data_IF_436704182584
#
_entry.id   IF_436704182584
#
_cell.length_a   1.000
_cell.length_b   1.000
_cell.length_c   1.000
_cell.angle_alpha   90.00
_cell.angle_beta   90.00
_cell.angle_gamma   90.00
#
_symmetry.space_group_name_H-M   'P 1'
#
loop_
_entity.id
_entity.type
_entity.pdbx_description
1 polymer ?
#
# COMPACT_ATOMS: atom_id res chain seq x y z
N UNK A 1 -44.80 18.80 6.96
CA UNK A 1 -43.58 18.11 6.45
C UNK A 1 -42.71 18.33 5.21
N UNK A 2 -41.38 18.38 5.35
CA UNK A 2 -40.46 19.72 4.72
C UNK A 2 -40.96 18.96 3.22
N UNK A 3 -40.69 19.58 1.86
CA UNK A 3 -40.49 19.50 0.92
C UNK A 3 -39.60 18.51 0.11
N UNK A 4 -40.00 17.26 -0.19
CA UNK A 4 -38.94 16.44 -0.51
C UNK A 4 -38.06 16.36 -1.47
N UNK A 5 -38.32 17.84 -2.25
CA UNK A 5 -37.21 18.06 -3.75
C UNK A 5 -36.85 18.42 -3.33
N UNK A 6 -35.65 18.82 -1.90
CA UNK A 6 -34.05 19.15 -1.56
C UNK A 6 -33.49 18.69 -0.71
N UNK A 7 -33.67 17.09 -0.81
CA UNK A 7 -33.38 16.02 -0.42
C UNK A 7 -32.19 15.25 -1.40
N UNK A 8 -31.93 15.54 -2.41
CA UNK A 8 -31.20 14.79 -3.39
C UNK A 8 -29.99 14.80 -4.26
N UNK A 9 -29.91 15.77 -3.30
CA UNK A 9 -28.05 16.63 -3.94
C UNK A 9 -27.35 16.42 -3.04
N UNK A 10 -26.07 15.84 -3.53
CA UNK A 10 -24.79 14.69 -2.69
C UNK A 10 -23.49 16.06 -2.11
N UNK A 11 -23.95 17.01 -3.30
CA UNK A 11 -22.72 18.12 -3.22
C UNK A 11 -21.83 17.92 -3.77
N UNK A 12 -20.17 17.89 -3.97
CA UNK A 12 -19.02 17.89 -4.46
C UNK A 12 -18.73 16.88 -4.36
N UNK A 13 -18.79 16.41 -2.97
CA UNK A 13 -17.79 15.30 -1.96
C UNK A 13 -18.46 14.33 -1.34
N UNK A 14 -18.75 13.46 -1.42
CA UNK A 14 -19.74 12.21 -0.35
C UNK A 14 -18.40 11.40 0.02
N UNK A 15 -18.39 10.96 1.46
CA UNK A 15 -17.87 10.31 2.37
C UNK A 15 -18.66 8.77 2.21
N UNK A 16 -18.76 7.67 1.34
CA UNK A 16 -19.21 6.66 1.18
C UNK A 16 -18.68 5.40 1.97
N UNK A 17 -19.36 5.17 3.18
CA UNK A 17 -19.50 3.95 3.93
C UNK A 17 -19.81 2.92 3.85
N UNK A 18 -19.45 1.83 3.97
CA UNK A 18 -19.79 0.62 3.99
C UNK A 18 -21.27 0.04 4.20
N UNK A 19 -21.93 -0.73 3.34
CA UNK A 19 -23.39 -0.76 3.67
C UNK A 19 -23.67 -2.17 3.91
N UNK A 20 -22.77 -2.66 4.39
CA UNK A 20 -22.68 -4.22 4.42
C UNK A 20 -21.39 -4.60 5.58
N UNK A 21 -21.83 -5.87 6.61
CA UNK A 21 -20.85 -6.12 7.08
C UNK A 21 -19.37 -6.41 6.70
N UNK A 22 -19.34 -7.27 5.22
CA UNK A 22 -18.58 -7.46 4.80
C UNK A 22 -17.47 -6.44 4.34
N UNK A 23 -18.42 -5.57 4.13
CA UNK A 23 -17.36 -4.47 3.28
C UNK A 23 -17.46 -3.46 4.57
N UNK A 24 -17.39 -3.25 5.80
CA UNK A 24 -17.14 -3.10 6.97
C UNK A 24 -15.53 -3.58 7.18
N UNK A 25 -15.75 -5.07 6.94
CA UNK A 25 -14.12 -6.47 7.52
C UNK A 25 -13.39 -5.77 6.42
N UNK A 26 -13.72 -5.84 4.70
CA UNK A 26 -12.85 -5.34 3.78
C UNK A 26 -12.23 -3.86 3.99
N UNK A 27 -13.44 -2.98 4.35
CA UNK A 27 -12.68 -1.78 4.84
C UNK A 27 -12.01 -1.60 5.75
N UNK A 28 -11.71 -2.06 7.28
CA UNK A 28 -10.79 -2.60 8.08
C UNK A 28 -9.28 -3.05 7.48
N UNK A 29 -9.42 -4.31 7.07
CA UNK A 29 -8.12 -4.35 5.87
C UNK A 29 -7.47 -3.48 4.79
N UNK A 30 -8.25 -2.76 4.44
CA UNK A 30 -7.57 -1.60 3.61
C UNK A 30 -7.30 -0.87 4.07
N UNK A 31 -7.41 -0.52 5.35
CA UNK A 31 -6.89 0.57 6.39
C UNK A 31 -5.64 0.44 6.99
N UNK A 32 -6.16 -1.10 7.48
CA UNK A 32 -4.54 -1.40 7.84
C UNK A 32 -3.62 -1.43 7.46
N UNK A 33 -4.09 -1.90 5.54
CA UNK A 33 -2.62 -1.85 4.65
C UNK A 33 -1.95 -0.41 4.63
N UNK A 34 -2.71 0.41 4.50
CA UNK A 34 -2.64 1.64 4.48
C UNK A 34 -1.69 1.91 5.93
N UNK A 35 -2.16 1.45 7.08
CA UNK A 35 -0.99 2.13 8.07
C UNK A 35 0.14 0.90 8.36
N UNK A 36 0.47 0.06 7.57
CA UNK A 36 1.39 -0.50 7.24
C UNK A 36 2.16 0.48 5.99
N UNK A 37 1.22 0.28 4.98
CA UNK A 37 2.10 1.07 3.61
C UNK A 37 2.76 2.21 3.93
N UNK A 38 2.05 3.09 4.66
CA UNK A 38 2.98 4.42 5.07
C UNK A 38 3.91 4.82 5.93
N UNK A 39 3.82 3.72 7.05
CA UNK A 39 5.39 3.73 7.72
C UNK A 39 6.31 2.84 6.65
N UNK A 40 6.14 2.14 6.28
CA UNK A 40 7.00 1.27 5.11
C UNK A 40 7.59 2.62 4.01
N UNK A 41 7.05 3.25 3.50
CA UNK A 41 7.34 3.98 2.73
C UNK A 41 8.03 4.89 3.27
N UNK A 42 7.94 5.85 4.64
CA UNK A 42 8.84 6.65 5.02
C UNK A 42 9.90 6.18 5.52
N UNK A 43 10.49 4.67 6.37
CA UNK A 43 11.19 3.87 6.60
C UNK A 43 12.12 3.99 5.02
N UNK A 44 11.55 3.61 4.21
CA UNK A 44 12.22 3.21 2.70
C UNK A 44 12.81 4.57 2.19
N UNK A 45 11.97 5.72 2.83
CA UNK A 45 12.82 7.29 2.41
C UNK A 45 14.40 7.58 2.62
N UNK A 46 14.57 6.60 4.16
CA UNK A 46 15.31 7.14 4.68
C UNK A 46 16.58 5.43 4.68
N UNK A 47 16.57 4.57 4.03
CA UNK A 47 17.83 3.38 3.39
C UNK A 47 18.41 4.25 2.12
N UNK A 48 19.84 3.69 2.32
CA UNK A 48 20.69 4.40 1.32
C UNK A 48 20.52 3.32 -0.05
N UNK A 49 20.89 3.58 -0.91
CA UNK A 49 20.27 2.99 -2.26
C UNK A 49 22.15 2.68 -2.47
N UNK A 50 22.14 1.47 -1.92
CA UNK A 50 24.02 0.37 -2.08
C UNK A 50 24.16 0.18 -3.86
N UNK A 51 24.62 0.25 -4.76
CA UNK A 51 25.48 -0.65 -5.64
C UNK A 51 25.68 -1.80 -5.53
N UNK A 52 25.10 -2.80 -6.50
CA UNK A 52 25.43 -4.12 -6.72
C UNK A 52 27.05 -4.62 -6.30
N UNK A 53 27.05 -5.15 -5.28
CA UNK A 53 28.61 -5.64 -4.92
C UNK A 53 29.66 -5.86 -6.09
N UNK A 54 28.99 -6.37 -7.37
CA UNK A 54 30.20 -7.34 -8.09
C UNK A 54 30.78 -5.31 -9.27
N UNK A 55 29.56 -4.62 -8.70
CA UNK A 55 30.08 -3.28 -9.43
C UNK A 55 30.97 -1.91 -8.83
N UNK A 56 31.56 -3.04 -7.39
CA UNK A 56 32.29 -1.97 -6.28
C UNK A 56 33.66 -1.80 -6.11
N UNK A 57 34.48 -1.34 -6.69
CA UNK A 57 35.80 -1.46 -6.58
C UNK A 57 36.12 -1.82 -5.35
N UNK A 58 37.52 -3.16 -5.34
CA UNK A 58 38.21 -3.71 -4.10
C UNK A 58 39.05 -2.69 -3.97
N UNK A 59 39.51 -2.04 -2.81
CA UNK A 59 40.48 -1.12 -1.84
C UNK A 59 41.03 -2.00 -1.10
N UNK A 60 42.56 -1.60 -1.06
CA UNK A 60 42.90 -2.03 0.46
C UNK A 60 42.75 -1.10 1.21
N UNK A 61 42.69 0.05 1.21
CA UNK A 61 42.47 1.28 2.52
C UNK A 61 41.26 1.79 1.47
N UNK A 62 40.18 2.20 2.22
CA UNK A 62 39.08 3.11 1.88
C UNK A 62 39.24 4.37 2.53
N UNK A 63 40.43 4.92 3.20
CA UNK A 63 40.64 6.20 3.63
C UNK A 63 41.53 6.48 2.60
N UNK A 64 42.54 6.09 2.20
CA UNK A 64 43.63 6.19 1.45
C UNK A 64 43.86 6.10 -0.21
N UNK A 65 42.98 4.92 -0.76
CA UNK A 65 42.99 4.64 -1.75
C UNK A 65 41.35 5.03 -2.44
N UNK A 66 40.83 6.01 -2.95
CA UNK A 66 40.08 5.91 -3.82
C UNK A 66 39.82 5.75 -5.17
N UNK A 67 38.30 5.18 -5.70
CA UNK A 67 38.07 5.00 -7.06
C UNK A 67 38.34 6.51 -7.82
N UNK A 68 39.15 5.96 -9.28
CA UNK A 68 38.93 7.31 -10.02
C UNK A 68 37.71 7.95 -10.62
N UNK A 69 36.59 6.68 -10.42
CA UNK A 69 35.22 7.71 -11.01
C UNK A 69 34.97 8.76 -9.87
N UNK A 70 33.76 9.13 -11.00
CA UNK A 70 32.79 10.38 -10.37
C UNK A 70 32.29 10.23 -8.76
N UNK A 71 32.61 10.97 -8.23
CA UNK A 71 31.62 11.10 -7.05
C UNK A 71 30.37 10.85 -6.85
N UNK A 72 29.48 9.83 -5.72
CA UNK A 72 28.10 9.28 -5.88
C UNK A 72 27.48 9.75 -5.16
N UNK A 73 26.70 11.41 -5.69
CA UNK A 73 26.20 11.75 -4.78
C UNK A 73 24.42 11.19 -4.54
N UNK A 74 24.41 11.20 -2.51
CA UNK A 74 23.45 10.73 -1.70
C UNK A 74 22.55 11.77 -2.06
N UNK A 75 21.81 10.72 -2.78
CA UNK A 75 20.17 11.93 -3.33
C UNK A 75 19.08 11.89 -2.17
N UNK A 76 18.87 11.01 -1.64
CA UNK A 76 17.32 11.03 -0.62
C UNK A 76 17.44 9.83 0.50
N UNK A 77 17.63 10.63 1.55
CA UNK A 77 17.78 9.65 2.74
C UNK A 77 19.05 9.84 3.72
N UNK A 78 20.44 10.89 2.96
CA UNK A 78 21.01 11.80 3.69
C UNK A 78 21.11 12.80 2.13
N UNK A 79 20.41 13.74 2.43
CA UNK A 79 20.87 14.70 0.84
C UNK A 79 22.16 15.39 1.37
N UNK A 80 22.74 15.43 0.31
CA UNK A 80 23.89 16.14 0.05
C UNK A 80 24.98 15.63 0.17
N UNK A 81 25.77 14.27 0.66
CA UNK A 81 26.59 13.79 1.26
C UNK A 81 27.28 13.23 -0.14
N UNK A 82 28.37 13.41 -1.16
CA UNK A 82 29.15 12.85 -1.93
C UNK A 82 30.06 12.09 -1.32
N UNK A 83 30.17 10.90 -1.85
CA UNK A 83 30.78 9.75 -1.35
C UNK A 83 30.85 8.62 -3.11
N UNK A 84 32.17 8.02 -2.35
CA UNK A 84 32.68 6.51 -3.41
C UNK A 84 32.11 5.46 -2.06
N UNK A 85 31.38 4.36 -2.97
CA UNK A 85 31.55 3.30 -2.64
C UNK A 85 32.68 2.27 -2.78
N UNK A 86 33.29 1.80 -2.10
CA UNK A 86 34.43 0.51 -2.18
C UNK A 86 34.26 -0.68 -1.38
N UNK A 87 34.93 -1.48 -1.45
CA UNK A 87 34.93 -2.96 -0.73
C UNK A 87 36.55 -3.25 -0.13
N UNK A 88 36.33 -3.45 0.74
CA UNK A 88 37.53 -4.11 1.48
C UNK A 88 37.42 -4.84 1.88
N UNK A 89 39.13 -5.70 2.14
CA UNK A 89 38.97 -7.36 3.06
C UNK A 89 39.32 -6.51 4.20
N UNK A 90 38.77 -7.27 5.55
CA UNK A 90 39.54 -6.67 6.94
C UNK A 90 39.41 -8.04 8.03
N UNK A 91 39.95 -7.51 8.86
CA UNK A 91 39.59 -9.53 9.74
C UNK A 91 39.28 -7.81 10.88
N UNK A 92 38.41 -8.62 11.47
CA UNK A 92 37.51 -8.38 12.89
C UNK A 92 38.69 -8.22 13.81
N UNK A 93 38.71 -7.00 14.99
CA UNK A 93 39.33 -7.08 16.06
C UNK A 93 38.46 -7.76 16.92
N UNK A 94 37.51 -8.12 17.02
CA UNK A 94 36.36 -8.45 18.28
C UNK A 94 34.96 -8.94 17.59
N UNK A 95 34.50 -9.80 18.70
CA UNK A 95 33.28 -10.51 17.93
C UNK A 95 32.14 -9.32 17.22
N UNK A 96 32.08 -9.22 16.37
CA UNK A 96 31.23 -8.03 15.28
C UNK A 96 29.54 -8.51 15.14
N UNK A 97 28.94 -9.42 15.26
CA UNK A 97 27.91 -9.45 14.75
C UNK A 97 27.46 -11.28 14.93
N UNK A 98 26.06 -11.05 15.11
CA UNK A 98 25.34 -12.14 15.48
C UNK A 98 24.67 -12.56 13.73
N UNK A 99 24.50 -14.14 13.31
CA UNK A 99 23.66 -13.95 12.02
C UNK A 99 22.87 -14.97 12.48
N UNK A 100 21.03 -14.88 12.54
CA UNK A 100 19.85 -16.06 12.38
C UNK A 100 19.56 -16.13 11.09
N UNK A 101 19.49 -17.50 11.22
CA UNK A 101 18.94 -17.69 10.17
C UNK A 101 17.65 -18.45 10.29
N UNK A 102 16.61 -17.91 9.31
CA UNK A 102 15.04 -18.34 9.60
C UNK A 102 14.49 -19.02 8.60
N UNK A 103 13.79 -20.21 8.16
CA UNK A 103 13.46 -20.63 7.41
C UNK A 103 12.02 -20.90 7.70
N UNK A 104 10.90 -20.30 6.54
CA UNK A 104 9.70 -20.05 6.95
C UNK A 104 8.82 -21.17 6.50
N UNK A 105 7.91 -21.48 6.66
CA UNK A 105 6.70 -22.73 6.40
C UNK A 105 6.98 -22.95 5.03
N UNK A 106 6.91 -22.29 3.73
CA UNK A 106 7.19 -22.46 1.99
C UNK A 106 8.62 -22.66 2.22
N UNK A 107 9.85 -22.96 2.79
CA UNK A 107 10.66 -23.65 2.59
C UNK A 107 12.04 -21.94 2.03
N UNK A 108 11.40 -20.78 2.42
CA UNK A 108 12.25 -20.01 1.94
C UNK A 108 12.98 -19.42 3.03
N UNK A 109 14.22 -19.11 2.89
CA UNK A 109 15.40 -19.04 3.87
C UNK A 109 15.44 -17.62 4.60
N UNK A 110 15.34 -16.92 5.10
CA UNK A 110 15.56 -15.07 5.28
C UNK A 110 16.89 -15.51 6.70
N UNK A 111 17.32 -14.54 6.70
CA UNK A 111 18.41 -14.17 7.87
C UNK A 111 18.31 -12.60 8.32
N UNK A 112 18.86 -12.41 9.86
CA UNK A 112 18.73 -11.33 10.25
C UNK A 112 20.27 -11.29 10.76
N UNK A 113 21.19 -9.97 10.46
CA UNK A 113 22.43 -9.98 11.11
C UNK A 113 22.28 -8.49 12.19
N UNK A 114 22.50 -9.13 13.36
CA UNK A 114 22.47 -8.02 14.77
C UNK A 114 24.15 -7.54 14.79
N UNK A 115 24.49 -6.35 14.61
CA UNK A 115 25.85 -5.69 15.00
C UNK A 115 26.17 -5.72 16.28
N UNK A 116 27.01 -6.07 17.31
CA UNK A 116 26.64 -6.04 18.45
C UNK A 116 27.15 -4.53 18.89
N UNK A 117 27.90 -3.88 18.00
CA UNK A 117 28.67 -2.83 18.70
C UNK A 117 28.30 -1.43 17.49
N UNK A 118 27.78 -0.08 18.27
CA UNK A 118 27.81 1.23 17.70
C UNK A 118 29.25 1.06 16.78
N UNK A 119 30.13 1.18 16.78
CA UNK A 119 31.54 1.22 16.39
C UNK A 119 32.28 -0.20 16.39
N UNK A 120 33.10 0.27 15.35
CA UNK A 120 33.81 -1.43 15.01
C UNK A 120 35.32 -1.19 14.84
N UNK A 121 36.09 -1.89 15.33
CA UNK A 121 37.36 -2.12 14.79
C UNK A 121 37.92 -3.10 13.82
N UNK A 122 38.30 -2.66 12.99
CA UNK A 122 39.04 -4.03 11.77
C UNK A 122 40.33 -3.51 11.53
N UNK A 123 40.95 -4.73 11.66
CA UNK A 123 42.53 -4.70 10.95
C UNK A 123 42.68 -4.85 9.33
N UNK A 124 43.16 -3.76 8.49
CA UNK A 124 43.30 -3.94 7.31
C UNK A 124 44.13 -4.93 7.13
N UNK A 125 44.60 -5.16 5.38
CA UNK A 125 45.48 -6.15 4.90
C UNK A 125 46.83 -5.39 5.10
N UNK A 126 47.24 -3.98 4.88
CA UNK A 126 47.87 -3.45 5.17
C UNK A 126 48.59 -3.17 6.61
N UNK A 127 47.80 -3.55 7.62
CA UNK A 127 48.11 -3.50 8.86
C UNK A 127 47.71 -2.45 9.92
N UNK A 128 46.88 -1.86 9.24
CA UNK A 128 46.25 -0.56 9.58
C UNK A 128 45.03 -0.94 10.14
N UNK A 129 44.50 0.26 11.33
CA UNK A 129 43.16 -0.19 11.91
C UNK A 129 42.30 0.83 11.22
N UNK A 130 41.11 0.28 10.93
CA UNK A 130 39.98 0.78 10.26
C UNK A 130 38.65 1.25 11.24
N UNK A 131 38.32 2.27 11.63
CA UNK A 131 37.13 2.45 12.78
C UNK A 131 36.23 2.66 12.14
N UNK A 132 35.45 2.31 12.22
CA UNK A 132 33.64 2.24 11.47
C UNK A 132 32.40 2.39 12.39
N UNK A 133 31.53 3.42 11.66
CA UNK A 133 30.63 3.34 12.48
C UNK A 133 29.40 2.45 11.76
N UNK A 134 28.57 1.10 12.70
CA UNK A 134 27.60 0.55 12.34
C UNK A 134 26.60 1.41 12.06
N UNK A 135 26.30 0.73 11.05
CA UNK A 135 24.27 1.43 11.08
C UNK A 135 23.76 0.80 12.35
N UNK A 136 22.41 1.25 12.13
CA UNK A 136 21.59 0.46 13.60
C UNK A 136 20.93 -0.80 13.25
N UNK A 137 21.25 -1.55 11.40
CA UNK A 137 20.79 -2.48 11.15
C UNK A 137 21.45 -2.80 9.66
N UNK A 138 22.15 -3.54 9.57
CA UNK A 138 22.83 -4.08 8.30
C UNK A 138 21.89 -5.14 7.77
N UNK A 139 21.35 -5.30 6.55
CA UNK A 139 20.61 -5.95 5.79
C UNK A 139 21.42 -6.84 4.63
N UNK A 140 21.10 -8.13 4.20
CA UNK A 140 21.96 -8.54 3.38
C UNK A 140 20.77 -9.42 2.89
N UNK A 141 21.42 -10.51 1.94
CA UNK A 141 20.81 -11.82 1.17
C UNK A 141 20.53 -13.00 1.26
N UNK A 142 20.10 -13.78 1.92
CA UNK A 142 20.40 -15.39 2.12
C UNK A 142 21.12 -15.71 1.19
N UNK A 143 22.72 -16.44 2.26
CA UNK A 143 23.55 -17.48 1.53
C UNK A 143 22.40 -18.74 1.52
N UNK A 144 21.89 -19.58 0.59
CA UNK A 144 21.45 -20.83 1.02
C UNK A 144 22.25 -21.98 1.68
N UNK A 145 21.59 -22.54 2.57
CA UNK A 145 22.06 -23.33 4.01
C UNK A 145 22.52 -22.48 5.26
N UNK A 146 21.87 -21.19 5.19
CA UNK A 146 22.51 -20.58 5.98
C UNK A 146 21.82 -21.28 7.39
N UNK A 147 23.19 -21.18 8.96
CA UNK A 147 23.31 -21.41 9.99
C UNK A 147 23.78 -20.45 11.19
N UNK A 148 22.44 -20.35 12.01
CA UNK A 148 23.02 -19.18 13.03
C UNK A 148 24.49 -19.47 13.31
N UNK A 149 25.45 -18.30 12.86
CA UNK A 149 26.50 -17.77 13.23
C UNK A 149 26.59 -16.29 13.84
N UNK A 150 28.00 -16.47 14.91
CA UNK A 150 28.34 -15.95 15.39
C UNK A 150 29.82 -15.28 14.90
N UNK A 151 29.90 -14.27 14.22
CA UNK A 151 31.36 -13.52 13.54
C UNK A 151 31.90 -13.05 14.76
N UNK A 152 33.50 -13.85 14.82
CA UNK A 152 34.21 -13.86 16.08
C UNK A 152 35.51 -13.23 15.41
N UNK A 153 36.27 -12.50 16.73
CA UNK A 153 37.52 -11.81 16.85
C UNK A 153 38.44 -13.06 15.51
N UNK A 154 39.03 -11.81 15.14
CA UNK A 154 40.39 -12.42 13.98
C UNK A 154 39.98 -13.31 12.63
N UNK A 155 38.37 -13.64 12.22
CA UNK A 155 38.16 -13.67 11.32
C UNK A 155 37.80 -12.33 9.76
N UNK A 156 38.44 -13.30 8.94
CA UNK A 156 38.24 -12.54 7.61
C UNK A 156 37.01 -12.22 7.07
N UNK A 157 36.65 -10.59 7.15
CA UNK A 157 35.16 -10.05 6.29
C UNK A 157 35.51 -9.44 5.01
N UNK A 158 34.85 -9.80 4.16
CA UNK A 158 34.53 -8.44 3.53
C UNK A 158 33.33 -7.30 3.69
N UNK A 159 33.99 -6.16 3.72
CA UNK A 159 33.17 -4.60 3.76
C UNK A 159 32.48 -3.69 2.61
N UNK A 160 31.28 -3.63 2.56
CA UNK A 160 30.85 -2.40 1.89
C UNK A 160 31.18 -1.24 2.68
N UNK A 161 31.20 -0.21 2.22
CA UNK A 161 32.23 0.65 2.83
C UNK A 161 31.50 1.73 1.77
N UNK A 162 30.81 3.28 2.28
CA UNK A 162 30.11 4.19 1.60
C UNK A 162 31.54 5.35 2.43
N UNK A 163 32.50 6.30 1.40
CA UNK A 163 33.81 7.10 2.04
C UNK A 163 33.01 7.94 1.95
N UNK A 164 32.79 9.31 2.50
CA UNK A 164 31.97 10.65 2.59
C UNK A 164 33.01 11.66 2.19
N UNK A 165 33.02 12.21 1.48
CA UNK A 165 33.93 13.39 1.01
C UNK A 165 34.12 14.58 1.61
N UNK A 166 32.43 14.89 1.63
CA UNK A 166 32.48 16.30 3.24
C UNK A 166 32.90 16.02 4.58
N UNK A 167 32.72 14.68 5.07
CA UNK A 167 33.30 14.81 6.33
C UNK A 167 34.71 13.71 6.80
N UNK A 168 34.70 13.12 5.72
CA UNK A 168 35.75 12.10 5.69
C UNK A 168 35.33 11.14 6.62
N UNK A 169 34.20 10.62 6.99
CA UNK A 169 33.52 9.38 7.88
C UNK A 169 33.33 8.60 6.72
N UNK A 170 33.53 7.23 7.73
CA UNK A 170 33.35 5.97 6.82
C UNK A 170 32.48 5.33 7.37
N UNK A 171 31.53 4.78 6.45
CA UNK A 171 30.41 3.89 7.08
C UNK A 171 30.04 2.40 6.56
N UNK A 172 30.11 1.45 7.15
CA UNK A 172 29.68 -0.14 6.79
C UNK A 172 28.42 -0.27 6.67
N UNK A 173 27.67 -0.37 4.83
CA UNK A 173 26.59 -0.82 4.79
C UNK A 173 26.30 -2.17 4.85
N UNK A 174 27.28 -2.92 4.26
CA UNK A 174 27.23 -4.62 4.43
C UNK A 174 28.55 -5.04 4.83
N UNK A 175 28.47 -6.32 4.94
CA UNK A 175 29.73 -7.28 5.33
C UNK A 175 28.89 -8.59 5.16
N UNK A 176 29.75 -9.38 4.13
CA UNK A 176 30.16 -10.37 3.91
C UNK A 176 31.20 -11.81 4.24
N UNK A 177 31.08 -12.87 5.03
CA UNK A 177 31.83 -13.66 5.75
C UNK A 177 32.12 -14.71 5.42
N UNK A 178 33.69 -15.49 5.42
CA UNK A 178 33.46 -16.89 5.03
C UNK A 178 33.62 -16.85 3.82
N UNK A 179 34.48 -15.72 2.96
CA UNK A 179 34.67 -15.26 1.17
C UNK A 179 33.33 -15.88 0.55
N UNK A 180 32.41 -15.29 1.79
CA UNK A 180 31.38 -13.92 1.00
C UNK A 180 31.26 -12.97 0.23
N UNK A 181 30.77 -12.56 -0.83
CA UNK A 181 30.77 -11.05 -1.13
C UNK A 181 29.98 -10.15 0.28
N UNK A 182 30.23 -8.97 0.03
CA UNK A 182 29.65 -7.95 1.16
C UNK A 182 28.40 -8.09 0.45
N UNK A 183 26.86 -8.32 0.72
CA UNK A 183 25.65 -8.11 0.60
C UNK A 183 25.47 -6.67 0.56
N UNK A 184 24.22 -6.52 -0.58
CA UNK A 184 23.77 -4.87 -0.34
C UNK A 184 22.60 -4.47 1.02
N UNK A 185 22.36 -3.72 1.62
CA UNK A 185 21.03 -4.01 2.37
C UNK A 185 20.15 -4.14 2.23
N UNK A 186 19.07 -3.99 2.48
CA UNK A 186 17.20 -4.40 1.78
C UNK A 186 17.21 -3.27 0.92
N UNK A 187 17.34 -3.35 -0.40
CA UNK A 187 17.54 -1.83 -0.72
C UNK A 187 16.56 -1.19 -0.54
N UNK A 188 16.47 0.26 -0.77
CA UNK A 188 15.38 1.36 -1.11
C UNK A 188 14.25 1.21 -2.26
N UNK A 189 14.89 0.66 -3.47
CA UNK A 189 13.92 -0.33 -4.34
C UNK A 189 12.92 -1.03 -3.35
N UNK A 190 13.28 -2.11 -3.34
CA UNK A 190 12.64 -3.05 -2.64
C UNK A 190 11.87 -2.89 -1.83
N UNK A 191 12.00 -1.60 -1.03
CA UNK A 191 11.38 -1.22 0.28
C UNK A 191 9.72 -0.07 -0.18
N UNK A 192 10.41 0.59 -1.36
CA UNK A 192 9.74 0.83 -1.88
C UNK A 192 8.49 0.35 -3.18
N UNK A 193 8.82 -0.33 -3.77
CA UNK A 193 8.31 -1.80 -4.36
C UNK A 193 7.37 -2.41 -3.43
N UNK A 194 7.91 -2.65 -2.08
CA UNK A 194 6.70 -3.24 -1.62
C UNK A 194 5.75 -2.37 -0.73
N UNK A 195 5.97 -1.20 -0.49
CA UNK A 195 5.08 0.00 -0.43
C UNK A 195 3.93 -0.07 -0.71
N UNK A 196 4.54 0.35 -2.23
CA UNK A 196 3.68 0.66 -3.43
C UNK A 196 2.92 -0.01 -3.73
N UNK A 197 3.20 -1.62 -3.97
CA UNK A 197 2.49 -2.62 -4.21
C UNK A 197 1.09 -2.72 -3.00
N UNK A 198 1.64 -2.41 -1.70
CA UNK A 198 0.73 -3.12 -0.27
C UNK A 198 -0.98 -1.59 -0.70
N UNK A 199 0.38 -0.40 -0.66
CA UNK A 199 -0.76 0.81 -1.00
C UNK A 199 -1.89 0.47 -2.44
N UNK A 200 -1.20 -0.38 -3.43
CA UNK A 200 -2.42 -0.63 -4.83
C UNK A 200 -3.16 -1.18 -4.11
N UNK A 201 -3.13 -2.32 -3.22
CA UNK A 201 -3.74 -3.26 -3.15
C UNK A 201 -4.65 -2.89 -2.07
N UNK A 202 -3.94 -2.10 -0.90
CA UNK A 202 -5.33 -1.05 -0.41
C UNK A 202 -5.97 -0.37 -0.89
N UNK A 203 -6.01 0.03 -1.53
CA UNK A 203 -6.40 1.50 -2.66
C UNK A 203 -7.96 0.35 -3.59
N UNK A 204 -7.25 -0.65 -3.80
CA UNK A 204 -7.95 -1.85 -4.38
C UNK A 204 -9.66 -2.39 -3.47
N UNK A 205 -8.92 -2.40 -2.64
CA UNK A 205 -9.78 -3.45 -1.39
C UNK A 205 -10.77 -2.14 -0.71
N UNK A 206 -9.64 -0.67 -0.27
CA UNK A 206 -10.81 0.58 -0.41
C UNK A 206 -12.18 0.41 -1.00
N UNK A 207 -11.47 0.55 -2.61
CA UNK A 207 -12.64 1.10 -3.62
C UNK A 207 -14.00 -0.23 -3.66
N UNK A 208 -13.75 -1.26 -3.32
CA UNK A 208 -14.59 -2.50 -3.20
C UNK A 208 -15.20 -2.03 -2.08
N UNK A 209 -15.10 -1.97 -0.80
CA UNK A 209 -15.79 -2.01 0.02
C UNK A 209 -16.98 -0.27 0.75
N UNK A 210 -15.98 0.91 -0.55
CA UNK A 210 -16.91 2.28 -0.76
C UNK A 210 -18.49 2.00 -0.89
N UNK A 211 -19.38 2.42 -0.55
CA UNK A 211 -20.66 2.10 -1.47
C UNK A 211 -20.78 3.46 -2.17
N UNK A 212 -21.61 2.85 -3.46
CA UNK A 212 -21.61 3.91 -4.50
C UNK A 212 -22.17 5.32 -3.79
N UNK A 213 -22.04 6.65 -4.36
CA UNK A 213 -22.62 7.58 -4.33
C UNK A 213 -24.80 7.19 -4.44
N UNK A 214 -25.34 7.59 -3.49
CA UNK A 214 -26.45 7.73 -3.69
C UNK A 214 -26.80 6.39 -2.45
N UNK A 215 -26.03 5.55 -2.71
CA UNK A 215 -26.61 3.85 -2.42
C UNK A 215 -27.60 4.40 -0.55
N UNK A 216 -26.84 5.09 0.19
CA UNK A 216 -27.46 5.09 1.32
C UNK A 216 -28.77 5.95 1.47
N UNK A 217 -28.68 6.62 0.72
CA UNK A 217 -29.83 8.09 0.27
C UNK A 217 -30.71 7.10 -0.49
N UNK A 218 -30.76 6.18 -1.39
CA UNK A 218 -31.73 5.77 -2.13
C UNK A 218 -32.18 4.05 -1.00
N UNK A 219 -31.45 3.87 -0.13
CA UNK A 219 -31.97 2.56 0.72
C UNK A 219 -32.67 3.64 1.83
N UNK A 220 -32.23 4.88 2.56
CA UNK A 220 -33.02 5.51 3.41
C UNK A 220 -34.20 5.80 2.94
N UNK A 221 -34.48 6.23 1.41
CA UNK A 221 -35.61 6.39 1.04
C UNK A 221 -36.45 5.22 1.10
N UNK A 222 -36.21 4.32 0.57
CA UNK A 222 -36.59 3.20 0.80
C UNK A 222 -37.41 2.49 1.71
N UNK A 223 -36.80 2.74 2.57
CA UNK A 223 -37.01 2.35 4.39
C UNK A 223 -37.70 3.52 4.99
N UNK A 224 -38.00 4.34 4.10
CA UNK A 224 -39.02 5.64 5.11
C UNK A 224 -40.43 5.30 4.56
N UNK A 225 -40.41 5.24 2.97
CA UNK A 225 -41.60 4.59 2.40
C UNK A 225 -42.14 3.11 2.38
N UNK A 226 -41.14 2.65 2.70
CA UNK A 226 -41.69 0.93 3.02
C UNK A 226 -42.54 0.52 1.44
N UNK A 227 -41.84 0.68 0.48
CA UNK A 227 -42.27 0.16 -1.17
C UNK A 227 -42.62 -1.08 -0.87
N UNK A 228 -43.96 -1.64 -2.00
CA UNK A 228 -44.77 -2.77 -1.84
C UNK A 228 -43.61 -3.59 -2.92
N UNK A 229 -43.60 -5.13 -2.69
CA UNK A 229 -42.67 -5.80 -3.36
C UNK A 229 -43.58 -5.90 -4.55
N UNK A 230 -42.78 -6.70 -5.58
CA UNK A 230 -43.18 -6.14 -7.34
C UNK A 230 -44.60 -6.42 -7.38
N UNK A 231 -44.92 -5.69 -8.69
CA UNK A 231 -46.47 -6.25 -9.51
C UNK A 231 -46.33 -6.88 -10.46
N UNK A 232 -47.26 -8.03 -10.39
CA UNK A 232 -47.48 -9.41 -11.39
C UNK A 232 -48.90 -9.08 -11.79
N UNK A 233 -48.68 -9.41 -13.43
CA UNK A 233 -50.12 -9.16 -14.09
C UNK A 233 -50.26 -10.87 -14.49
N UNK A 234 -51.74 -10.72 -13.96
CA UNK A 234 -52.29 -12.32 -14.24
C UNK A 234 -53.41 -12.03 -15.29
N UNK A 235 -54.46 -13.60 -14.95
CA UNK A 235 -55.82 -13.30 -15.91
C UNK A 235 -56.93 -12.71 -15.04
N UNK A 236 -56.74 -12.32 -13.30
CA UNK A 236 -57.95 -11.40 -12.63
C UNK A 236 -57.43 -10.09 -12.83
N UNK A 237 -56.01 -9.74 -13.23
CA UNK A 237 -55.60 -8.06 -12.99
C UNK A 237 -54.28 -8.16 -12.72
N UNK A 238 -54.20 -6.78 -12.18
CA UNK A 238 -52.77 -6.31 -11.80
C UNK A 238 -53.19 -6.73 -10.23
N UNK A 239 -51.71 -7.19 -9.86
CA UNK A 239 -51.80 -7.58 -8.06
C UNK A 239 -50.33 -7.40 -7.93
N UNK A 240 -50.21 -7.57 -5.99
CA UNK A 240 -48.76 -7.44 -5.87
C UNK A 240 -48.45 -8.94 -6.04
N UNK A 241 -47.14 -9.14 -6.29
CA UNK A 241 -46.45 -10.57 -6.37
C UNK A 241 -46.19 -11.23 -5.17
N UNK A 242 -46.74 -12.27 -4.38
CA UNK A 242 -46.44 -12.94 -3.36
C UNK A 242 -45.38 -13.57 -4.04
N UNK A 243 -43.62 -13.37 -4.32
CA UNK A 243 -42.91 -14.05 -4.89
C UNK A 243 -42.20 -14.34 -3.88
N UNK A 244 -41.73 -15.60 -4.02
CA UNK A 244 -40.55 -16.32 -2.86
C UNK A 244 -39.83 -15.12 -2.79
N UNK A 245 -39.01 -15.36 -1.32
CA UNK A 245 -38.23 -14.50 -0.86
C UNK A 245 -36.70 -14.67 -1.60
N UNK A 246 -36.40 -13.45 -2.24
CA UNK A 246 -35.57 -13.63 -3.41
C UNK A 246 -33.79 -12.90 -2.58
N UNK A 247 -32.85 -13.35 -2.59
CA UNK A 247 -32.17 -13.29 -2.03
C UNK A 247 -31.27 -12.12 -3.03
N UNK A 248 -32.05 -10.97 -2.70
CA UNK A 248 -31.40 -9.30 -3.96
C UNK A 248 -32.74 -8.21 -3.22
N UNK A 249 -32.66 -7.38 -4.20
CA UNK A 249 -34.18 -6.20 -3.88
C UNK A 249 -34.94 -7.11 -4.00
N UNK A 250 -36.38 -7.22 -3.26
CA UNK A 250 -37.46 -7.68 -3.07
C UNK A 250 -38.04 -6.38 -3.63
N UNK A 251 -37.64 -4.87 -4.05
CA UNK A 251 -38.86 -4.00 -4.52
C UNK A 251 -38.29 -3.46 -5.76
N UNK A 252 -39.48 -3.50 -6.64
CA UNK A 252 -39.71 -2.96 -8.06
C UNK A 252 -39.41 -1.24 -7.72
N UNK A 253 -39.49 -0.57 -6.70
CA UNK A 253 -39.98 0.41 -6.36
C UNK A 253 -39.03 1.08 -5.56
N UNK A 254 -38.66 2.49 -5.39
CA UNK A 254 -37.95 3.13 -4.14
C UNK A 254 -39.35 3.74 -3.18
N UNK A 255 -40.28 4.02 -3.62
CA UNK A 255 -41.03 5.04 -3.17
C UNK A 255 -42.57 4.16 -3.78
N UNK A 256 -43.69 4.41 -2.86
CA UNK A 256 -44.90 3.49 -2.72
C UNK A 256 -45.54 3.70 -3.91
N UNK A 257 -45.47 2.52 -4.76
CA UNK A 257 -46.49 2.59 -6.03
C UNK A 257 -47.87 2.82 -5.84
N UNK A 258 -48.22 3.43 -7.21
CA UNK A 258 -49.73 3.88 -7.06
C UNK A 258 -50.25 3.19 -6.77
N UNK A 259 -51.63 3.29 -5.79
CA UNK A 259 -52.69 1.83 -5.54
C UNK A 259 -53.16 1.93 -7.24
N UNK A 260 -53.62 0.61 -7.18
CA UNK A 260 -54.08 -0.86 -8.50
C UNK A 260 -55.18 -0.03 -8.87
N UNK A 261 -56.03 1.31 -8.15
CA UNK A 261 -57.27 1.87 -8.75
C UNK A 261 -56.92 2.93 -9.51
N UNK A 262 -55.68 3.25 -9.13
CA UNK A 262 -55.28 4.58 -10.19
C UNK A 262 -55.12 4.55 -11.54
N UNK A 263 -54.38 3.28 -11.65
CA UNK A 263 -53.56 2.70 -13.05
C UNK A 263 -54.48 2.57 -14.11
N UNK A 264 -54.05 3.14 -15.22
CA UNK A 264 -54.35 3.24 -16.71
C UNK A 264 -54.16 2.03 -17.48
N UNK A 265 -55.05 1.14 -17.00
CA UNK A 265 -54.99 -0.07 -17.70
C UNK A 265 -55.56 -0.14 -19.47
N UNK A 266 -55.77 1.07 -19.70
CA UNK A 266 -56.03 1.05 -21.04
C UNK A 266 -54.86 1.97 -22.39
N UNK A 267 -54.12 2.54 -21.32
CA UNK A 267 -53.09 2.90 -21.84
C UNK A 267 -51.90 2.67 -20.97
N UNK A 268 -51.04 1.66 -21.35
CA UNK A 268 -49.74 1.42 -20.59
C UNK A 268 -48.62 2.76 -20.15
N UNK A 269 -49.15 3.78 -20.92
CA UNK A 269 -48.18 5.05 -21.23
C UNK A 269 -48.72 6.05 -20.73
N UNK A 270 -49.99 6.22 -20.49
CA UNK A 270 -50.49 7.68 -19.97
C UNK A 270 -50.29 7.56 -18.45
N UNK A 271 -50.74 8.59 -18.63
CA UNK A 271 -50.23 8.78 -16.43
C UNK A 271 -52.01 8.59 -16.43
N UNK A 272 -51.29 7.97 -14.87
CA UNK A 272 -52.51 6.89 -14.00
C UNK A 272 -53.23 7.98 -13.17
N UNK A 273 -52.83 9.60 -13.12
CA UNK A 273 -53.38 10.05 -12.28
C UNK A 273 -53.16 11.55 -13.12
N UNK A 274 -54.44 11.87 -13.81
CA UNK A 274 -54.94 13.42 -14.32
C UNK A 274 -54.43 14.39 -13.53
N UNK A 275 -54.89 14.53 -12.11
CA UNK A 275 -54.64 15.90 -11.44
C UNK A 275 -53.49 16.02 -10.55
N UNK A 276 -52.62 15.36 -10.66
CA UNK A 276 -51.22 15.33 -10.08
C UNK A 276 -50.22 14.17 -10.07
N UNK A 277 -49.12 15.04 -10.63
CA UNK A 277 -47.71 14.47 -11.19
C UNK A 277 -47.26 12.87 -10.10
N UNK A 278 -46.87 11.95 -10.58
CA UNK A 278 -46.64 10.94 -10.06
C UNK A 278 -45.90 11.29 -8.72
N UNK A 279 -45.50 10.38 -7.82
CA UNK A 279 -44.28 10.56 -6.78
C UNK A 279 -43.45 10.45 -7.31
N UNK A 280 -43.33 9.90 -8.31
CA UNK A 280 -41.38 9.31 -8.78
C UNK A 280 -41.32 10.50 -10.38
N UNK A 281 -42.54 11.73 -10.76
CA UNK A 281 -42.40 12.77 -11.69
C UNK A 281 -41.33 12.84 -11.81
N UNK A 282 -40.23 13.55 -12.19
CA UNK A 282 -38.69 14.31 -12.21
C UNK A 282 -39.26 15.60 -11.85
N UNK A 283 -40.57 16.04 -11.67
CA UNK A 283 -40.58 17.66 -11.11
C UNK A 283 -41.38 17.41 -9.60
N UNK A 284 -41.78 16.18 -8.85
CA UNK A 284 -41.87 16.08 -7.67
C UNK A 284 -40.42 15.19 -7.04
N UNK A 285 -39.53 15.00 -7.74
CA UNK A 285 -38.03 14.10 -7.19
C UNK A 285 -37.06 15.33 -7.26
N UNK A 286 -37.54 16.16 -8.18
CA UNK A 286 -36.16 17.30 -8.39
C UNK A 286 -35.06 15.96 -8.98
N UNK A 287 -33.88 16.82 -10.13
CA UNK A 287 -32.98 15.74 -10.25
C UNK A 287 -31.75 15.92 -9.27
N UNK A 288 -31.75 13.86 -9.57
CA UNK A 288 -30.42 13.53 -8.82
C UNK A 288 -29.33 14.47 -8.95
N UNK A 289 -28.74 14.82 -8.06
CA UNK A 289 -27.34 15.11 -7.94
C UNK A 289 -26.29 14.32 -7.10
N UNK A 290 -25.76 13.53 -7.77
CA UNK A 290 -24.79 12.13 -7.41
C UNK A 290 -23.53 13.50 -7.21
N UNK A 291 -22.58 13.00 -6.21
CA UNK A 291 -21.54 13.85 -5.58
C UNK A 291 -20.16 13.55 -6.50
N UNK A 292 -19.66 14.76 -7.44
CA UNK A 292 -18.57 14.48 -8.37
C UNK A 292 -17.46 13.77 -8.06
N UNK A 293 -17.07 13.85 -6.58
CA UNK A 293 -15.89 13.04 -5.83
C UNK A 293 -16.67 12.50 -5.20
N UNK A 294 -16.09 11.02 -4.67
CA UNK A 294 -16.46 10.24 -3.87
C UNK A 294 -15.18 9.40 -3.39
N UNK A 295 -15.35 9.00 -2.14
CA UNK A 295 -14.06 8.38 -1.61
C UNK A 295 -13.57 7.07 -2.84
N UNK A 296 -14.62 6.15 -3.40
CA UNK A 296 -14.24 5.57 -4.82
C UNK A 296 -12.84 6.60 -5.72
N UNK A 297 -12.98 7.51 -6.12
CA UNK A 297 -12.66 8.24 -6.74
C UNK A 297 -11.24 8.42 -6.26
N UNK A 298 -11.02 9.24 -4.67
CA UNK A 298 -10.09 9.36 -3.92
C UNK A 298 -8.82 7.97 -3.93
N UNK A 299 -9.30 6.64 -3.89
CA UNK A 299 -9.00 5.30 -3.78
C UNK A 299 -8.25 5.03 -5.09
N UNK A 300 -8.85 5.73 -6.54
CA UNK A 300 -8.74 5.39 -7.28
C UNK A 300 -7.69 5.80 -8.51
N UNK A 301 -7.47 7.07 -7.83
CA UNK A 301 -6.32 8.52 -7.93
C UNK A 301 -5.04 7.50 -7.50
N UNK A 302 -5.13 7.25 -6.18
CA UNK A 302 -3.98 6.27 -5.10
C UNK A 302 -3.78 5.01 -5.87
N UNK A 303 -4.83 4.44 -6.04
CA UNK A 303 -4.46 3.12 -6.83
C UNK A 303 -3.38 3.55 -8.02
N UNK A 304 -4.31 4.46 -9.18
CA UNK A 304 -3.33 5.00 -10.36
C UNK A 304 -1.59 5.58 -10.07
N UNK A 305 -2.06 6.23 -8.90
CA UNK A 305 -0.32 6.50 -8.14
C UNK A 305 0.81 5.96 -7.75
N UNK A 306 -0.06 5.14 -7.17
CA UNK A 306 0.50 3.52 -6.09
C UNK A 306 1.45 2.56 -7.46
N UNK A 307 0.46 2.31 -8.95
CA UNK A 307 0.85 1.41 -9.18
C UNK A 307 1.83 2.35 -10.57
N UNK A 308 1.79 3.25 -10.57
CA UNK A 308 2.59 3.95 -11.91
C UNK A 308 3.77 4.35 -10.83
N UNK A 309 4.07 4.43 -9.61
CA UNK A 309 5.28 4.84 -9.09
C UNK A 309 5.95 2.68 -9.03
N UNK A 310 5.28 2.20 -8.89
CA UNK A 310 5.73 0.64 -8.56
C UNK A 310 6.68 0.60 -10.13
N UNK A 311 5.91 0.75 -11.19
CA UNK A 311 6.31 0.74 -12.51
C UNK A 311 7.62 1.50 -12.80
N UNK A 312 7.93 2.41 -12.02
CA UNK A 312 9.23 3.28 -11.97
C UNK A 312 10.35 2.54 -10.97
N UNK A 313 9.96 1.79 -9.94
CA UNK A 313 10.59 0.89 -8.37
C UNK A 313 10.63 -0.79 -8.81
N UNK A 314 10.10 -1.18 -10.15
CA UNK A 314 10.59 -2.44 -10.75
C UNK A 314 11.28 -2.75 -11.67
N UNK A 315 11.93 -1.51 -12.29
CA UNK A 315 12.99 -1.80 -13.37
C UNK A 315 14.40 -1.65 -12.54
#
# INVERSE_FOLDING_TARGET
MGDPRQDLHQGVFTFGIPLSLGGWIAMGIGVLMLIIAVPTFLLAGTLVDAPPPGEVPLVADPGGEQPDDSPTVLREGRQGAEGHWVRTTAKTTETYAEITCTTNEDGEESWSLYVLNQRSEFLLPNGDMLVLTNPSAPHGYPTPGCQDYTVQANEDVQLLVFVNHESGEEEVLGVGVRDERAQRPLGRMTAFTTSFGTLAIACLVLMGSTSPPGAGMLKKLQRAHDPHPRLHQDAEGLRYAVAPEWSGDQHDWVFDPPGVEAWNRTMPYAADNPEALLPEHPNNLGKLHLATFTMYSVWGLGFVAAVSMLGIYSD
#
